data_IF_507267957151
#
_entry.id   IF_507267957151
#
_cell.length_a   1.000
_cell.length_b   1.000
_cell.length_c   1.000
_cell.angle_alpha   90.00
_cell.angle_beta   90.00
_cell.angle_gamma   90.00
#
_symmetry.space_group_name_H-M   'P 1'
#
loop_
_entity.id
_entity.type
_entity.pdbx_description
1 polymer ?
#
# COMPACT_ATOMS: atom_id res chain seq x y z
N UNK A 1 12.68 -17.00 31.90
CA UNK A 1 11.66 -15.44 31.61
C UNK A 1 10.75 -15.64 31.00
N UNK A 2 9.76 -15.44 30.81
CA UNK A 2 8.61 -15.14 30.86
C UNK A 2 8.43 -14.01 30.23
N UNK A 3 8.66 -14.16 28.58
CA UNK A 3 8.32 -12.84 27.88
C UNK A 3 6.78 -12.07 27.82
N UNK A 4 6.41 -11.00 28.07
CA UNK A 4 5.41 -10.58 28.94
C UNK A 4 4.81 -10.40 27.17
N UNK A 5 3.59 -10.93 26.63
CA UNK A 5 3.21 -10.96 25.40
C UNK A 5 2.11 -9.63 25.36
N UNK A 6 2.90 -8.64 24.72
CA UNK A 6 1.47 -7.65 24.40
C UNK A 6 0.73 -8.22 23.59
N UNK A 7 -0.37 -8.53 23.71
CA UNK A 7 -1.25 -8.53 22.86
C UNK A 7 -2.52 -7.12 22.38
N UNK A 8 -2.42 -6.61 21.29
CA UNK A 8 -3.66 -6.34 20.48
C UNK A 8 -4.54 -6.57 19.96
N UNK A 9 -5.69 -5.77 19.04
CA UNK A 9 -6.43 -6.56 18.07
C UNK A 9 -5.67 -6.61 16.71
N UNK A 10 -6.11 -7.56 15.76
CA UNK A 10 -5.63 -7.92 14.93
C UNK A 10 -4.88 -6.59 13.76
N UNK A 11 -6.29 -5.56 13.74
CA UNK A 11 -6.02 -4.66 12.82
C UNK A 11 -5.13 -3.78 13.78
N UNK A 12 -4.15 -3.48 14.67
CA UNK A 12 -3.56 -2.66 15.40
C UNK A 12 -2.15 -1.89 14.22
N UNK A 13 -1.35 -3.61 13.61
CA UNK A 13 -0.71 -2.53 12.97
C UNK A 13 -0.82 -2.14 11.72
N UNK A 14 -2.05 -2.03 10.77
CA UNK A 14 -3.00 -2.12 10.05
C UNK A 14 -2.86 -0.29 10.51
N UNK A 15 -3.52 0.09 11.38
CA UNK A 15 -3.95 1.10 11.94
C UNK A 15 -2.68 2.20 11.98
N UNK A 16 -1.93 1.88 12.65
CA UNK A 16 -0.28 2.26 12.99
C UNK A 16 0.50 2.95 11.88
N UNK A 17 0.24 1.96 10.72
CA UNK A 17 0.99 1.69 9.39
C UNK A 17 0.26 2.89 8.42
N UNK A 18 -1.24 3.24 8.57
CA UNK A 18 -1.97 4.25 8.02
C UNK A 18 -1.78 5.96 9.04
N UNK A 19 -1.53 5.69 9.91
CA UNK A 19 -1.27 6.72 11.06
C UNK A 19 -0.06 7.47 10.59
N UNK A 20 0.89 6.54 10.30
CA UNK A 20 2.24 6.98 10.05
C UNK A 20 2.21 7.47 8.55
N UNK A 21 1.71 7.00 7.85
CA UNK A 21 1.58 7.61 6.39
C UNK A 21 0.80 8.83 6.52
N UNK A 22 -0.78 9.06 7.28
CA UNK A 22 -1.17 10.50 7.61
C UNK A 22 -0.31 11.26 7.93
N UNK A 23 0.61 11.26 9.15
CA UNK A 23 1.66 12.00 9.62
C UNK A 23 2.85 12.28 8.44
N UNK A 24 3.13 11.43 7.66
CA UNK A 24 3.98 11.75 6.70
C UNK A 24 3.79 12.71 5.43
N UNK A 25 2.26 12.32 4.97
CA UNK A 25 1.42 13.19 4.18
C UNK A 25 1.80 14.60 4.79
N UNK A 26 1.38 15.30 6.27
CA UNK A 26 1.43 16.46 6.62
C UNK A 26 2.74 17.01 6.41
N UNK A 27 3.82 15.91 7.14
CA UNK A 27 5.00 16.39 6.83
C UNK A 27 5.47 17.17 5.19
N UNK A 28 5.08 16.39 4.06
CA UNK A 28 5.93 16.53 2.60
C UNK A 28 4.68 17.63 2.46
N UNK A 29 3.61 18.10 3.19
CA UNK A 29 3.06 19.45 2.40
C UNK A 29 3.91 20.42 3.10
N UNK A 30 3.97 20.19 4.37
CA UNK A 30 5.09 21.13 5.51
C UNK A 30 6.60 21.76 4.59
N UNK A 31 6.90 20.66 3.96
CA UNK A 31 8.02 20.89 2.86
C UNK A 31 8.04 21.50 1.84
N UNK A 32 6.77 21.12 1.44
CA UNK A 32 5.87 21.87 0.34
C UNK A 32 5.93 23.20 0.73
N UNK A 33 5.28 23.89 1.36
CA UNK A 33 5.38 25.36 1.91
C UNK A 33 6.58 26.19 2.16
N UNK A 34 7.86 25.10 2.90
CA UNK A 34 9.00 25.29 2.64
C UNK A 34 10.32 25.66 1.77
N UNK A 35 9.13 25.07 0.25
CA UNK A 35 9.94 25.01 -0.69
C UNK A 35 11.31 24.62 -0.60
N UNK A 36 11.10 22.86 -0.18
CA UNK A 36 12.59 22.30 0.09
C UNK A 36 11.74 21.22 -1.03
N UNK A 37 12.48 21.21 -2.04
CA UNK A 37 11.77 20.36 -3.36
C UNK A 37 13.12 19.36 -2.87
N UNK A 38 13.97 18.86 -2.35
CA UNK A 38 14.46 17.54 -1.89
C UNK A 38 14.11 17.01 -0.97
N UNK A 39 13.65 17.21 0.37
CA UNK A 39 12.80 17.01 1.60
C UNK A 39 11.07 16.11 0.97
N UNK A 40 10.71 17.01 -0.10
CA UNK A 40 9.48 16.88 -0.16
C UNK A 40 9.58 15.07 -1.21
N UNK A 41 10.25 15.37 -2.34
CA UNK A 41 10.58 14.59 -3.02
C UNK A 41 10.96 13.13 -2.30
N UNK A 42 11.67 13.43 -1.45
CA UNK A 42 12.02 12.27 -0.53
C UNK A 42 11.26 11.14 0.51
N UNK A 43 9.77 12.32 1.22
CA UNK A 43 8.98 12.22 1.60
C UNK A 43 7.97 11.30 0.99
N UNK A 44 7.91 12.19 0.21
CA UNK A 44 6.30 11.98 -1.07
C UNK A 44 6.90 10.08 -1.42
N UNK A 45 8.35 10.02 -1.72
CA UNK A 45 8.63 8.40 -2.66
C UNK A 45 8.56 7.92 -1.13
N UNK A 46 8.65 8.05 0.14
CA UNK A 46 8.51 7.23 1.46
C UNK A 46 6.60 6.97 1.45
N UNK A 47 5.87 8.33 1.46
CA UNK A 47 4.85 7.86 1.33
C UNK A 47 4.54 6.74 0.29
N UNK A 48 4.83 6.93 -0.97
CA UNK A 48 4.25 6.24 -1.84
C UNK A 48 4.43 4.71 -1.55
N UNK A 49 5.60 4.00 -1.06
CA UNK A 49 5.91 3.15 -0.64
C UNK A 49 5.20 2.31 0.20
N UNK A 50 4.87 3.62 1.89
CA UNK A 50 4.72 2.78 2.56
C UNK A 50 3.02 2.67 2.50
N UNK A 51 2.31 3.28 1.54
CA UNK A 51 0.98 3.12 0.81
C UNK A 51 0.85 1.32 0.23
N UNK A 52 1.65 1.47 -0.23
CA UNK A 52 1.63 0.05 -0.82
C UNK A 52 1.77 -0.94 -0.19
N UNK A 53 2.55 -0.66 0.90
CA UNK A 53 2.96 -1.96 2.30
C UNK A 53 1.63 -1.37 3.28
N UNK A 54 0.89 -0.55 3.06
CA UNK A 54 -0.13 -0.44 4.27
C UNK A 54 -1.21 -1.56 3.45
N UNK A 55 -1.62 -1.42 2.08
CA UNK A 55 -2.53 -2.32 1.44
C UNK A 55 -1.87 -4.11 1.68
N UNK A 56 -0.72 -3.73 1.37
CA UNK A 56 -0.16 -5.73 1.59
C UNK A 56 -0.61 -6.40 3.42
N UNK A 57 -0.48 -5.29 4.25
CA UNK A 57 -0.58 -5.84 5.56
C UNK A 57 -1.63 -5.61 5.59
N UNK A 58 -2.77 -4.65 5.51
CA UNK A 58 -4.38 -5.36 5.51
C UNK A 58 -4.24 -6.19 5.16
N UNK A 59 -4.39 -6.53 3.61
CA UNK A 59 -4.44 -7.69 2.99
C UNK A 59 -4.28 -9.10 3.94
N UNK A 60 -2.86 -9.41 4.61
CA UNK A 60 -2.46 -10.35 5.59
C UNK A 60 -3.47 -10.37 6.42
N UNK A 61 -3.61 -9.17 7.25
CA UNK A 61 -4.42 -9.55 8.21
C UNK A 61 -5.96 -9.40 8.14
N UNK A 62 -6.31 -9.09 7.47
CA UNK A 62 -7.79 -8.74 7.05
C UNK A 62 -8.24 -10.00 6.50
N UNK A 63 -7.48 -10.79 5.51
CA UNK A 63 -7.82 -12.49 4.50
C UNK A 63 -7.63 -13.40 6.00
N UNK A 64 -6.62 -13.23 6.69
CA UNK A 64 -6.07 -13.93 8.31
C UNK A 64 -7.71 -14.03 9.13
N UNK A 65 -8.09 -12.40 9.28
CA UNK A 65 -9.16 -12.77 10.17
C UNK A 65 -10.39 -13.40 9.65
N UNK A 66 -11.05 -12.96 8.26
CA UNK A 66 -12.10 -13.16 7.76
C UNK A 66 -12.28 -14.99 7.68
N UNK A 67 -11.12 -15.79 7.64
CA UNK A 67 -10.72 -16.99 6.86
C UNK A 67 -11.56 -18.31 8.52
N UNK A 68 -11.46 -17.11 9.41
CA UNK A 68 -11.99 -17.57 10.63
C UNK A 68 -13.25 -17.53 11.09
N UNK A 69 -14.05 -16.68 9.97
CA UNK A 69 -15.36 -16.47 10.20
C UNK A 69 -16.12 -17.34 9.86
N UNK A 70 -17.36 -18.25 10.03
CA UNK A 70 -17.98 -20.12 9.12
C UNK A 70 -18.32 -19.07 8.00
N UNK A 71 -18.92 -17.98 7.54
CA UNK A 71 -18.75 -17.99 5.99
C UNK A 71 -17.85 -17.98 4.70
N UNK A 72 -16.35 -17.62 5.45
CA UNK A 72 -15.37 -18.16 4.74
C UNK A 72 -14.93 -18.83 5.02
N UNK A 73 -14.66 -20.24 6.05
CA UNK A 73 -14.04 -21.50 6.35
C UNK A 73 -13.62 -21.91 5.61
N UNK A 74 -14.13 -21.99 3.92
CA UNK A 74 -13.89 -22.68 2.88
C UNK A 74 -12.56 -22.09 1.95
N UNK A 75 -12.31 -21.46 2.83
CA UNK A 75 -11.00 -20.47 2.12
C UNK A 75 -9.36 -20.76 2.89
N UNK A 76 -10.03 -21.60 4.03
CA UNK A 76 -8.97 -21.24 5.28
C UNK A 76 -7.77 -22.01 5.08
N UNK A 77 -7.91 -23.11 4.78
CA UNK A 77 -5.87 -23.74 4.21
C UNK A 77 -5.48 -22.91 3.44
N UNK A 78 -6.46 -22.23 1.85
CA UNK A 78 -5.24 -22.15 1.06
C UNK A 78 -4.32 -21.21 1.59
N UNK A 79 -5.59 -19.59 2.15
CA UNK A 79 -4.81 -18.49 2.45
C UNK A 79 -4.30 -18.30 3.64
N UNK A 80 -4.09 -19.51 4.40
CA UNK A 80 -3.18 -20.22 5.27
C UNK A 80 -1.96 -20.73 5.06
N UNK A 81 -2.21 -21.34 4.27
CA UNK A 81 -0.52 -21.73 3.24
C UNK A 81 -0.24 -20.61 2.50
N UNK A 82 -0.81 -19.41 1.92
CA UNK A 82 -0.11 -18.62 0.96
C UNK A 82 0.23 -17.76 2.32
N UNK A 83 -0.06 -17.52 3.39
CA UNK A 83 0.23 -16.42 4.51
C UNK A 83 1.38 -16.80 5.26
N UNK A 84 2.19 -18.49 5.25
CA UNK A 84 3.33 -18.66 5.46
C UNK A 84 3.90 -18.81 4.20
N UNK A 85 3.95 -18.44 2.94
CA UNK A 85 4.58 -18.37 1.98
C UNK A 85 5.14 -17.01 1.89
N UNK A 86 6.94 -16.59 1.51
CA UNK A 86 7.16 -15.80 1.36
C UNK A 86 7.25 -15.83 -0.47
N UNK A 87 6.73 -16.35 -1.49
CA UNK A 87 6.51 -16.40 -2.59
C UNK A 87 5.13 -15.78 -2.90
N UNK A 88 4.37 -15.84 -1.81
CA UNK A 88 2.64 -15.13 -2.11
C UNK A 88 2.80 -13.61 -1.74
N UNK A 89 3.18 -13.18 -2.99
CA UNK A 89 3.71 -11.23 -3.11
C UNK A 89 1.81 -10.67 -3.44
N UNK A 90 2.33 -9.25 -2.92
CA UNK A 90 0.94 -8.48 -3.13
C UNK A 90 -0.01 -8.80 -4.22
N UNK A 91 0.66 -9.00 -5.29
CA UNK A 91 0.22 -9.24 -6.59
C UNK A 91 -0.87 -10.07 -7.16
N UNK A 92 -0.09 -11.39 -6.06
CA UNK A 92 -1.24 -12.53 -6.07
C UNK A 92 -2.57 -12.69 -5.52
N UNK A 93 -1.87 -11.86 -4.13
CA UNK A 93 -3.04 -11.61 -3.38
C UNK A 93 -4.39 -10.63 -3.37
N UNK A 94 -3.90 -9.62 -4.40
CA UNK A 94 -5.14 -8.88 -4.64
C UNK A 94 -5.82 -9.63 -6.06
N UNK A 95 -5.27 -10.52 -6.51
CA UNK A 95 -6.13 -11.22 -7.75
C UNK A 95 -6.87 -12.74 -7.39
N UNK A 96 -6.15 -13.05 -6.77
CA UNK A 96 -6.65 -14.52 -5.85
C UNK A 96 -7.06 -14.50 -5.20
N UNK A 97 -7.01 -13.91 -3.65
CA UNK A 97 -7.60 -14.05 -2.57
C UNK A 97 -9.30 -13.32 -2.55
N UNK A 98 -9.69 -12.66 -2.73
CA UNK A 98 -10.76 -11.97 -3.19
C UNK A 98 -11.60 -12.97 -4.16
N UNK A 99 -11.28 -13.91 -5.02
CA UNK A 99 -12.01 -14.45 -6.04
C UNK A 99 -12.07 -15.81 -5.05
N UNK A 100 -11.80 -16.16 -4.51
CA UNK A 100 -11.12 -17.25 -3.40
C UNK A 100 -11.91 -17.24 -2.69
N UNK A 101 -12.51 -15.83 -1.57
CA UNK A 101 -12.82 -15.49 -0.09
C UNK A 101 -14.33 -15.28 -0.41
N UNK A 102 -14.42 -14.62 -1.96
CA UNK A 102 -15.76 -14.17 -2.43
C UNK A 102 -16.73 -14.55 -3.26
N UNK A 103 -15.68 -15.24 -4.09
CA UNK A 103 -16.48 -15.74 -5.31
C UNK A 103 -16.45 -14.74 -6.57
N UNK A 104 -16.04 -13.43 -5.89
CA UNK A 104 -15.88 -12.17 -6.62
C UNK A 104 -14.13 -11.23 -7.02
N UNK A 105 -13.85 -11.10 -8.19
CA UNK A 105 -12.63 -10.27 -8.31
C UNK A 105 -12.64 -9.02 -7.99
N UNK A 106 -11.73 -8.02 -7.73
CA UNK A 106 -11.81 -6.79 -7.47
C UNK A 106 -11.41 -5.96 -9.18
N UNK A 107 -12.26 -5.48 -9.07
CA UNK A 107 -12.39 -4.11 -10.38
C UNK A 107 -10.79 -3.96 -10.51
N UNK A 108 -9.75 -4.00 -11.06
CA UNK A 108 -8.93 -3.54 -11.01
C UNK A 108 -8.20 -2.75 -12.23
N UNK A 109 -8.70 -2.86 -12.82
CA UNK A 109 -8.70 -1.83 -14.13
C UNK A 109 -9.75 -0.97 -14.28
N UNK A 110 -10.39 -0.21 -13.41
CA UNK A 110 -11.31 0.80 -13.17
C UNK A 110 -11.21 1.42 -11.88
N UNK A 111 -11.71 2.86 -11.57
CA UNK A 111 -11.52 3.52 -9.98
C UNK A 111 -10.65 3.15 -9.17
N UNK A 112 -11.06 2.70 -8.11
CA UNK A 112 -9.55 2.82 -7.13
C UNK A 112 -8.88 1.53 -7.20
N UNK A 113 -9.22 0.63 -8.09
CA UNK A 113 -8.42 -0.55 -8.30
C UNK A 113 -7.68 0.05 -9.24
N UNK A 114 -7.92 0.37 -10.40
CA UNK A 114 -7.03 0.78 -11.39
C UNK A 114 -6.23 2.00 -10.72
N UNK A 115 -6.09 2.75 -10.16
CA UNK A 115 -5.32 3.66 -9.17
C UNK A 115 -4.63 3.17 -8.51
N UNK A 116 -4.91 1.87 -7.73
CA UNK A 116 -3.66 1.73 -6.86
C UNK A 116 -2.87 0.61 -7.84
N UNK A 117 -3.11 -0.22 -8.87
CA UNK A 117 -2.08 -0.54 -10.13
C UNK A 117 -1.33 0.22 -10.08
N UNK A 118 -1.76 1.10 -10.60
CA UNK A 118 -0.44 2.39 -11.08
C UNK A 118 0.20 3.19 -9.87
N UNK A 119 -0.65 3.35 -8.96
CA UNK A 119 0.32 3.50 -7.23
C UNK A 119 1.33 2.79 -7.56
N UNK A 120 1.24 1.30 -7.21
CA UNK A 120 2.19 0.43 -7.33
C UNK A 120 3.22 -0.24 -8.18
N UNK A 121 2.82 0.18 -9.72
CA UNK A 121 4.05 0.58 -10.60
C UNK A 121 4.54 2.34 -10.41
N UNK A 122 4.32 3.25 -9.91
CA UNK A 122 5.12 3.81 -9.69
C UNK A 122 6.14 3.48 -8.30
N UNK A 123 5.36 2.82 -7.38
CA UNK A 123 6.20 2.22 -6.57
C UNK A 123 7.40 0.88 -7.02
N UNK A 124 6.90 0.64 -8.20
CA UNK A 124 8.30 -0.16 -8.72
C UNK A 124 9.12 0.29 -9.75
N UNK A 125 9.01 1.34 -9.96
CA UNK A 125 9.84 2.33 -10.60
C UNK A 125 10.93 2.79 -9.43
N UNK A 126 10.22 2.97 -8.47
CA UNK A 126 11.27 3.85 -7.33
C UNK A 126 12.34 2.96 -6.91
N UNK A 127 11.70 1.91 -6.89
CA UNK A 127 12.58 0.75 -6.25
C UNK A 127 13.43 -0.16 -7.11
N UNK A 128 13.33 0.15 -8.76
CA UNK A 128 14.21 -1.11 -9.28
C UNK A 128 14.08 0.53 -10.76
N UNK A 129 15.25 0.91 -10.61
CA UNK A 129 15.68 2.12 -11.66
C UNK A 129 16.19 1.48 -12.88
N UNK A 130 16.09 1.61 -13.94
CA UNK A 130 16.38 0.95 -15.31
C UNK A 130 17.69 1.78 -15.70
N UNK A 131 18.54 1.05 -15.64
CA UNK A 131 19.76 1.59 -16.10
C UNK A 131 19.95 2.17 -17.86
N UNK A 132 20.52 3.24 -17.75
CA UNK A 132 20.70 3.60 -19.57
C UNK A 132 21.69 3.40 -19.50
N UNK A 133 22.00 3.35 -20.90
CA UNK A 133 23.31 3.25 -22.01
C UNK A 133 24.16 4.11 -22.03
N UNK A 134 24.04 5.58 -20.84
CA UNK A 134 24.79 6.47 -20.71
C UNK A 134 25.81 6.47 -20.08
N UNK A 135 26.90 7.26 -20.29
CA UNK A 135 28.22 7.15 -19.58
C UNK A 135 28.63 8.72 -19.10
N UNK A 136 28.56 8.86 -17.75
CA UNK A 136 29.22 10.16 -17.11
C UNK A 136 30.77 10.04 -17.17
N UNK A 137 31.25 10.82 -17.91
CA UNK A 137 33.20 10.92 -18.08
C UNK A 137 33.14 12.12 -16.76
N UNK A 138 33.65 11.80 -15.23
CA UNK A 138 34.17 12.94 -14.88
C UNK A 138 35.91 12.71 -14.56
N UNK A 139 36.97 13.59 -14.46
CA UNK A 139 37.81 13.34 -14.71
C UNK A 139 38.56 12.26 -13.94
N UNK A 140 39.32 11.13 -14.14
CA UNK A 140 39.33 10.49 -13.77
C UNK A 140 38.36 9.02 -13.49
N UNK A 141 37.68 9.24 -13.65
CA UNK A 141 36.06 8.51 -13.51
C UNK A 141 35.27 8.46 -14.65
N UNK A 142 35.01 7.04 -14.91
CA UNK A 142 33.68 6.84 -15.91
C UNK A 142 32.88 6.14 -15.36
N UNK A 143 31.20 6.74 -15.48
CA UNK A 143 30.34 6.22 -14.76
C UNK A 143 29.49 5.61 -15.38
N UNK A 144 29.59 4.16 -16.43
CA UNK A 144 28.63 3.57 -16.91
C UNK A 144 27.44 3.04 -16.63
N UNK A 145 26.23 3.00 -17.38
CA UNK A 145 24.57 3.07 -16.94
C UNK A 145 24.11 3.60 -16.05
N UNK A 146 24.25 4.99 -16.35
CA UNK A 146 23.13 6.20 -15.65
C UNK A 146 21.78 5.34 -15.06
N UNK A 147 21.87 5.90 -14.05
CA UNK A 147 20.27 5.41 -13.71
C UNK A 147 18.95 6.32 -14.04
N UNK A 148 17.72 5.59 -14.52
CA UNK A 148 16.69 6.66 -14.71
C UNK A 148 15.81 7.07 -13.70
N UNK A 149 15.74 8.43 -13.12
CA UNK A 149 15.59 8.76 -12.04
C UNK A 149 14.02 9.73 -12.15
N UNK A 150 13.28 9.89 -13.54
CA UNK A 150 12.44 10.66 -13.93
C UNK A 150 11.49 10.35 -12.97
N UNK A 151 10.67 8.99 -12.76
CA UNK A 151 9.68 8.83 -11.80
C UNK A 151 10.20 9.88 -9.89
N UNK A 152 11.17 9.59 -9.83
CA UNK A 152 11.53 9.96 -8.16
C UNK A 152 11.36 11.83 -8.72
N UNK A 153 12.04 12.42 -10.06
CA UNK A 153 12.05 13.86 -9.96
C UNK A 153 10.43 14.10 -10.54
N UNK A 154 9.86 13.28 -10.69
CA UNK A 154 8.09 13.98 -10.91
C UNK A 154 7.30 14.26 -9.83
N UNK A 155 7.81 13.12 -8.65
CA UNK A 155 6.89 13.63 -7.18
C UNK A 155 6.72 15.09 -7.27
N UNK A 156 5.67 14.91 -6.50
CA UNK A 156 4.85 16.39 -6.04
C UNK A 156 4.38 16.13 -4.54
N UNK A 157 4.12 17.11 -3.71
CA UNK A 157 3.17 16.83 -2.78
C UNK A 157 1.86 16.29 -2.91
N UNK A 158 0.90 16.40 -3.84
CA UNK A 158 -0.01 16.02 -4.72
C UNK A 158 0.23 13.79 -4.69
N UNK A 159 1.65 13.88 -4.98
CA UNK A 159 1.83 12.50 -4.85
C UNK A 159 1.33 11.49 -3.98
N UNK A 160 2.00 11.84 -2.74
CA UNK A 160 1.89 11.88 -1.30
C UNK A 160 0.20 11.48 -0.89
N UNK A 161 -0.32 12.31 -1.18
CA UNK A 161 -1.79 12.58 -0.59
C UNK A 161 -2.53 11.73 -1.55
N UNK A 162 -2.46 11.91 -3.02
CA UNK A 162 -2.99 10.21 -3.97
C UNK A 162 -2.77 9.22 -3.41
N UNK A 163 -1.26 8.72 -2.80
CA UNK A 163 -0.97 8.01 -2.35
C UNK A 163 -1.86 7.10 -1.18
N UNK A 164 -1.94 8.09 -0.46
CA UNK A 164 -2.80 7.68 0.82
C UNK A 164 -4.29 7.52 0.29
N UNK A 165 -4.99 8.66 -0.27
CA UNK A 165 -5.96 8.57 -0.57
C UNK A 165 -6.81 7.13 -1.53
N UNK A 166 -5.57 6.39 -2.30
CA UNK A 166 -5.34 5.72 -3.39
C UNK A 166 -6.05 4.43 -2.53
N UNK A 167 -4.59 4.40 -1.33
CA UNK A 167 -4.83 3.01 -0.36
C UNK A 167 -5.99 3.00 0.22
N UNK A 168 -6.35 3.83 0.77
CA UNK A 168 -7.82 3.62 1.38
C UNK A 168 -8.97 3.69 0.68
N UNK A 169 -9.58 4.13 -0.51
CA UNK A 169 -9.96 3.70 -1.35
C UNK A 169 -10.10 2.24 -2.39
N UNK A 170 -8.83 1.54 -2.19
CA UNK A 170 -8.44 0.56 -2.84
C UNK A 170 -9.51 -0.59 -1.78
N UNK A 171 -9.01 -0.22 0.17
CA UNK A 171 -9.84 -0.86 0.91
C UNK A 171 -11.15 -0.88 1.20
N UNK A 172 -11.91 0.42 0.05
CA UNK A 172 -13.12 -0.25 -0.14
C UNK A 172 -13.68 -0.70 -0.84
N UNK A 173 -12.80 -1.01 -1.93
CA UNK A 173 -13.11 -1.97 -2.91
C UNK A 173 -13.27 -3.45 -2.45
N UNK A 174 -12.43 -3.28 -1.00
CA UNK A 174 -12.32 -5.00 -0.48
C UNK A 174 -13.40 -5.30 0.30
N UNK A 175 -14.06 -4.08 0.68
CA UNK A 175 -15.25 -3.55 1.95
C UNK A 175 -16.45 -4.17 1.18
N UNK A 176 -16.71 -3.33 0.00
CA UNK A 176 -17.68 -3.80 -1.30
C UNK A 176 -18.43 -5.46 -1.15
N UNK A 177 -16.54 -6.04 -1.60
CA UNK A 177 -16.70 -7.34 -2.01
C UNK A 177 -17.04 -8.25 -1.00
N UNK A 178 -16.99 -7.34 0.56
CA UNK A 178 -17.80 -8.73 1.30
C UNK A 178 -18.97 -8.24 1.43
N UNK A 179 -19.83 -6.95 1.26
CA UNK A 179 -21.14 -6.85 0.75
C UNK A 179 -21.27 -5.79 2.42
N UNK A 180 -20.69 -4.73 2.23
CA UNK A 180 -20.13 -3.40 3.08
C UNK A 180 -20.84 -2.32 2.46
N UNK A 181 -22.37 -2.03 3.36
CA UNK A 181 -22.84 -0.97 2.44
C UNK A 181 -21.81 -0.13 2.06
N UNK A 182 -22.63 1.31 1.09
CA UNK A 182 -21.80 2.19 0.69
C UNK A 182 -21.81 3.48 2.00
N UNK A 183 -22.84 3.18 2.90
CA UNK A 183 -22.87 4.48 4.28
C UNK A 183 -22.11 3.90 4.90
N UNK A 184 -21.82 2.64 5.28
CA UNK A 184 -21.12 1.92 6.02
C UNK A 184 -19.48 1.85 6.02
N UNK A 185 -19.19 2.22 5.20
CA UNK A 185 -17.55 2.14 4.24
C UNK A 185 -16.72 3.20 5.15
N UNK A 186 -17.79 4.51 5.35
CA UNK A 186 -16.68 5.59 6.44
C UNK A 186 -16.28 4.64 7.80
N UNK A 187 -17.35 3.72 8.39
CA UNK A 187 -16.91 3.47 9.35
C UNK A 187 -15.95 1.97 9.67
N UNK A 188 -16.18 1.47 8.54
CA UNK A 188 -15.37 -0.23 8.12
C UNK A 188 -13.84 0.33 8.19
N UNK A 189 -13.66 1.68 6.70
CA UNK A 189 -12.42 2.57 6.77
C UNK A 189 -11.56 2.63 8.26
N UNK A 190 -12.53 3.53 8.85
CA UNK A 190 -11.93 3.58 10.27
C UNK A 190 -11.90 2.62 11.20
N UNK A 191 -12.31 1.43 11.03
CA UNK A 191 -12.02 0.34 12.12
C UNK A 191 -10.99 0.05 11.61
N UNK A 192 -10.00 -0.50 10.66
CA UNK A 192 -9.07 -1.26 9.88
C UNK A 192 -8.07 0.16 9.43
N UNK A 193 -8.37 1.35 10.12
CA UNK A 193 -7.00 2.56 8.95
C UNK A 193 -6.86 3.62 10.22
N UNK A 194 -8.24 3.51 10.71
CA UNK A 194 -7.77 5.01 12.16
C UNK A 194 -8.72 5.85 11.14
N UNK A 195 -9.11 6.13 10.04
CA UNK A 195 -9.60 7.18 9.24
C UNK A 195 -10.94 7.49 10.06
N UNK A 196 -10.98 8.58 10.92
CA UNK A 196 -11.89 9.17 11.32
C UNK A 196 -13.58 9.08 10.29
N UNK A 197 -14.44 8.74 10.28
CA UNK A 197 -16.06 8.33 9.56
C UNK A 197 -16.60 9.57 9.18
N UNK A 198 -16.08 9.94 8.59
CA UNK A 198 -17.06 11.50 7.70
C UNK A 198 -17.82 11.37 6.55
#
# INVERSE_FOLDING_TARGET
MLTDRILSSPNHMVWELFQALRRLCVRVAESHAAQDDSALRQDAAICIILAVQCVEVFFNVYFRVLITEPAYAHAAEKISADLTSTQCGLDRKIKEWPLFVFGQKLPLGEGAGQQFITLKNIRHKLMHFTSTHETLSIHGIAIHGMADTSAYHSLSAKSAIEALNTAEGFLCEVFKLRGISSEDLPHALHSWTGRPPI
#
